data_IF_147093909475
#
_entry.id   IF_147093909475
#
_cell.length_a   1.000
_cell.length_b   1.000
_cell.length_c   1.000
_cell.angle_alpha   90.00
_cell.angle_beta   90.00
_cell.angle_gamma   90.00
#
_symmetry.space_group_name_H-M   'P 1'
#
loop_
_entity.id
_entity.type
_entity.pdbx_description
1 polymer ?
#
# COMPACT_ATOMS: atom_id res chain seq x y z
N UNK A 1 24.82 28.52 17.74
CA UNK A 1 23.60 28.46 18.26
C UNK A 1 23.54 26.94 18.19
N UNK A 2 23.23 25.60 18.60
CA UNK A 2 23.44 24.34 18.61
C UNK A 2 21.97 24.01 18.51
N UNK A 3 21.25 23.17 17.90
CA UNK A 3 20.72 22.91 17.15
C UNK A 3 20.21 22.13 18.33
N UNK A 4 19.87 22.16 19.06
CA UNK A 4 19.53 21.22 19.85
C UNK A 4 18.19 20.05 20.21
N UNK A 5 18.37 19.70 19.22
CA UNK A 5 17.24 18.56 18.49
C UNK A 5 17.23 17.22 19.10
N UNK A 6 15.58 17.00 20.47
CA UNK A 6 15.68 15.78 21.16
C UNK A 6 15.70 14.41 19.86
N UNK A 7 16.77 13.69 20.03
CA UNK A 7 16.74 12.13 19.45
C UNK A 7 15.56 11.72 18.99
N UNK A 8 14.29 12.13 19.93
CA UNK A 8 13.17 11.39 20.07
C UNK A 8 12.49 11.84 18.40
N UNK A 9 12.66 13.21 18.42
CA UNK A 9 12.23 14.01 17.26
C UNK A 9 12.83 14.26 16.01
N UNK A 10 14.28 13.55 16.00
CA UNK A 10 14.77 13.07 14.55
C UNK A 10 13.94 11.66 14.34
N UNK A 11 14.37 10.80 15.27
CA UNK A 11 13.89 9.19 15.31
C UNK A 11 12.46 9.31 14.50
N UNK A 12 11.42 9.99 14.73
CA UNK A 12 9.67 9.85 14.32
C UNK A 12 9.72 10.39 13.18
N UNK A 13 10.50 11.56 12.53
CA UNK A 13 10.72 12.60 11.79
C UNK A 13 11.46 11.10 10.26
N UNK A 14 12.19 10.27 11.00
CA UNK A 14 12.91 10.18 9.87
C UNK A 14 12.18 8.09 9.79
N UNK A 15 11.23 8.14 11.24
CA UNK A 15 10.43 6.78 10.37
C UNK A 15 9.32 7.44 9.77
N UNK A 16 9.25 8.67 10.12
CA UNK A 16 7.59 8.80 8.83
C UNK A 16 8.06 9.22 7.91
N UNK A 17 9.55 9.56 7.53
CA UNK A 17 10.18 9.67 6.09
C UNK A 17 10.23 8.36 5.22
N UNK A 18 10.44 7.39 5.89
CA UNK A 18 10.72 6.26 5.76
C UNK A 18 9.43 5.51 4.86
N UNK A 19 8.72 6.01 6.08
CA UNK A 19 7.14 5.69 5.63
C UNK A 19 6.53 6.17 4.57
N UNK A 20 6.25 7.11 4.48
CA UNK A 20 6.07 7.77 2.95
C UNK A 20 6.56 7.57 1.56
N UNK A 21 8.26 7.19 2.29
CA UNK A 21 8.99 6.77 0.80
C UNK A 21 8.29 5.45 0.78
N UNK A 22 7.99 4.63 1.63
CA UNK A 22 7.74 3.11 1.55
C UNK A 22 6.08 3.31 0.33
N UNK A 23 5.23 4.13 1.12
CA UNK A 23 3.97 4.39 0.23
C UNK A 23 3.96 4.86 -1.42
N UNK A 24 5.49 5.77 -1.52
CA UNK A 24 5.35 5.88 -2.97
C UNK A 24 6.13 4.92 -3.86
N UNK A 25 6.40 3.64 -2.98
CA UNK A 25 6.89 2.45 -3.86
C UNK A 25 6.15 1.61 -4.01
N UNK A 26 5.37 1.81 -3.13
CA UNK A 26 4.01 0.76 -3.10
C UNK A 26 3.36 1.55 -4.06
N UNK A 27 3.12 3.16 -3.97
CA UNK A 27 2.00 3.25 -5.38
C UNK A 27 2.43 2.91 -6.78
N UNK A 28 4.19 2.68 -6.65
CA UNK A 28 4.52 2.93 -8.29
C UNK A 28 4.55 1.24 -8.34
N UNK A 29 4.32 0.52 -7.70
CA UNK A 29 3.98 -0.83 -7.65
C UNK A 29 2.87 -1.51 -8.14
N UNK A 30 2.03 -0.69 -7.28
CA UNK A 30 0.27 -0.39 -7.42
C UNK A 30 -0.12 -0.22 -9.09
N UNK A 31 0.44 0.98 -9.34
CA UNK A 31 0.34 1.59 -10.93
C UNK A 31 0.60 0.88 -11.79
N UNK A 32 1.76 0.13 -11.96
CA UNK A 32 2.44 -1.06 -12.85
C UNK A 32 1.37 -2.17 -12.50
N UNK A 33 1.42 -2.66 -11.27
CA UNK A 33 0.36 -3.51 -11.32
C UNK A 33 -1.27 -3.29 -12.42
N UNK A 34 -1.68 -2.37 -12.05
CA UNK A 34 -2.98 -2.10 -12.67
C UNK A 34 -3.11 -1.39 -13.80
N UNK A 35 -2.25 -1.04 -14.56
CA UNK A 35 -1.85 -0.77 -16.03
C UNK A 35 -1.70 -1.72 -16.91
N UNK A 36 -0.45 -2.35 -16.47
CA UNK A 36 0.17 -3.84 -17.06
C UNK A 36 0.01 -4.90 -16.64
N UNK A 37 0.26 -5.42 -15.70
CA UNK A 37 -0.39 -6.77 -14.92
C UNK A 37 -1.29 -7.03 -15.64
N UNK A 38 -2.47 -6.06 -14.38
CA UNK A 38 -3.85 -6.29 -14.57
C UNK A 38 -4.28 -6.70 -15.86
N UNK A 39 -4.35 -5.28 -16.76
CA UNK A 39 -4.58 -5.48 -18.06
C UNK A 39 -4.31 -6.30 -18.54
N UNK A 40 -3.36 -6.95 -18.47
CA UNK A 40 -2.91 -8.89 -19.44
C UNK A 40 -4.17 -9.44 -18.52
N UNK A 41 -3.47 -10.00 -17.47
CA UNK A 41 -4.43 -11.33 -17.27
C UNK A 41 -5.44 -10.89 -17.24
N UNK A 42 -6.40 -9.46 -16.77
CA UNK A 42 -8.01 -9.45 -17.03
C UNK A 42 -8.42 -9.46 -18.31
N UNK A 43 -7.68 -9.39 -19.40
CA UNK A 43 -8.15 -8.78 -20.55
C UNK A 43 -9.33 -9.54 -21.23
N UNK A 44 -9.56 -11.39 -21.21
CA UNK A 44 -10.31 -12.12 -21.34
C UNK A 44 -10.17 -13.48 -21.03
N UNK A 45 -10.84 -13.17 -19.39
CA UNK A 45 -10.96 -14.24 -18.61
C UNK A 45 -11.95 -15.41 -18.87
N UNK A 46 -11.61 -16.50 -19.09
CA UNK A 46 -10.72 -17.07 -17.94
C UNK A 46 -9.31 -17.80 -19.03
N UNK A 47 -9.33 -17.31 -20.45
CA UNK A 47 -7.82 -17.74 -21.10
C UNK A 47 -7.02 -17.08 -21.20
N UNK A 48 -6.99 -15.23 -20.35
CA UNK A 48 -5.95 -15.02 -20.43
C UNK A 48 -5.43 -14.94 -18.73
N UNK A 49 -6.48 -15.18 -17.77
CA UNK A 49 -5.79 -16.19 -16.69
C UNK A 49 -4.56 -17.12 -16.79
N UNK A 50 -5.11 -18.16 -17.31
CA UNK A 50 -4.35 -19.57 -18.06
C UNK A 50 -2.61 -19.14 -18.24
N UNK A 51 -2.51 -18.20 -19.62
CA UNK A 51 -1.70 -17.39 -19.71
C UNK A 51 -0.99 -16.46 -19.46
N UNK A 52 -1.50 -16.18 -18.37
CA UNK A 52 -0.75 -15.25 -17.29
C UNK A 52 -0.56 -15.38 -16.10
N UNK A 53 -1.14 -16.25 -15.61
CA UNK A 53 -1.37 -16.85 -14.15
C UNK A 53 -0.21 -17.10 -13.42
N UNK A 54 0.65 -17.43 -14.27
CA UNK A 54 2.58 -17.60 -13.73
C UNK A 54 3.23 -15.97 -13.61
N UNK A 55 2.72 -15.08 -14.40
CA UNK A 55 2.82 -13.75 -14.48
C UNK A 55 2.71 -12.96 -13.47
N UNK A 56 1.21 -13.37 -13.11
CA UNK A 56 0.43 -12.82 -11.82
C UNK A 56 0.82 -13.38 -10.77
N UNK A 57 1.70 -14.31 -10.42
CA UNK A 57 2.32 -14.83 -9.39
C UNK A 57 3.51 -14.51 -8.85
N UNK A 58 4.48 -14.60 -10.20
CA UNK A 58 5.75 -14.16 -10.43
C UNK A 58 5.86 -12.89 -9.80
N UNK A 59 5.53 -12.26 -10.85
CA UNK A 59 5.78 -10.25 -10.98
C UNK A 59 5.04 -9.74 -9.29
N UNK A 60 3.33 -9.83 -9.65
CA UNK A 60 2.95 -9.12 -8.55
C UNK A 60 2.67 -9.45 -6.91
N UNK A 61 2.79 -10.79 -7.11
CA UNK A 61 3.05 -11.77 -5.90
C UNK A 61 4.28 -11.18 -5.17
N UNK A 62 5.24 -11.60 -5.96
CA UNK A 62 6.36 -11.53 -4.97
C UNK A 62 6.99 -10.06 -4.38
N UNK A 63 6.34 -9.04 -4.98
CA UNK A 63 7.13 -7.33 -4.53
C UNK A 63 5.96 -7.54 -3.59
N UNK A 64 4.89 -7.46 -3.46
CA UNK A 64 3.52 -7.36 -2.56
C UNK A 64 3.68 -7.77 -0.98
N UNK A 65 4.27 -9.49 -1.67
CA UNK A 65 4.51 -10.01 -0.74
C UNK A 65 5.78 -9.45 0.55
N UNK A 66 6.55 -8.60 -0.10
CA UNK A 66 7.83 -8.26 0.83
C UNK A 66 7.33 -6.89 0.90
N UNK A 67 7.10 -5.92 -0.09
CA UNK A 67 7.16 -4.34 0.09
C UNK A 67 5.43 -3.96 1.29
N UNK A 68 4.60 -5.12 1.09
CA UNK A 68 2.87 -4.74 2.01
C UNK A 68 3.46 -4.73 3.45
N UNK A 69 4.12 -6.21 3.90
CA UNK A 69 4.67 -5.62 5.36
C UNK A 69 4.99 -5.03 5.69
N UNK A 70 6.36 -4.79 4.64
CA UNK A 70 7.54 -4.07 5.49
C UNK A 70 7.33 -2.22 5.97
N UNK A 71 6.62 -2.09 4.60
CA UNK A 71 5.48 -0.80 4.75
C UNK A 71 4.24 -0.57 6.22
N UNK A 72 3.42 -2.14 6.24
CA UNK A 72 2.78 -1.96 7.10
C UNK A 72 3.39 -2.14 8.39
N UNK A 73 4.56 -2.36 8.78
CA UNK A 73 5.65 -1.81 9.87
C UNK A 73 6.07 -0.64 10.22
N UNK A 74 6.70 0.24 9.37
CA UNK A 74 6.37 1.68 9.14
C UNK A 74 5.50 1.90 9.78
N UNK A 75 4.10 1.76 8.85
CA UNK A 75 2.73 2.77 9.32
C UNK A 75 2.72 2.55 10.86
N UNK A 76 2.69 0.88 11.37
CA UNK A 76 2.76 1.03 12.96
C UNK A 76 3.62 1.53 13.34
N UNK A 77 5.37 1.62 12.78
CA UNK A 77 6.00 2.83 13.89
C UNK A 77 5.42 4.08 13.42
N UNK A 78 5.07 4.66 12.70
CA UNK A 78 4.72 5.91 12.37
C UNK A 78 3.44 6.33 13.17
N UNK A 79 2.80 4.94 13.62
CA UNK A 79 1.39 5.27 14.50
C UNK A 79 1.66 5.82 15.63
N UNK A 80 3.07 4.83 16.38
CA UNK A 80 3.35 4.28 17.74
C UNK A 80 3.88 5.75 17.85
N UNK A 81 4.67 6.23 16.86
CA UNK A 81 5.94 7.68 17.13
C UNK A 81 4.83 8.54 17.18
N UNK A 82 3.41 8.80 16.52
CA UNK A 82 2.74 9.92 16.70
C UNK A 82 2.40 10.72 18.05
N UNK A 83 2.37 9.63 18.80
CA UNK A 83 1.85 10.16 20.14
C UNK A 83 2.74 11.00 20.83
N UNK A 84 2.24 12.39 21.53
CA UNK A 84 2.91 13.35 21.79
C UNK A 84 3.99 14.29 20.82
N UNK A 85 3.16 14.50 19.66
CA UNK A 85 3.18 15.53 18.24
C UNK A 85 2.16 16.49 18.59
N UNK A 86 2.61 17.46 18.15
CA UNK A 86 1.54 18.73 18.08
C UNK A 86 0.36 18.59 17.55
N UNK A 87 -0.73 19.19 17.65
CA UNK A 87 -2.17 18.78 17.34
C UNK A 87 -2.39 18.59 15.83
N UNK A 88 -1.86 20.00 14.90
CA UNK A 88 -1.74 20.02 13.82
C UNK A 88 -1.21 18.17 12.96
N UNK A 89 0.40 18.11 13.66
CA UNK A 89 0.96 17.46 12.78
C UNK A 89 0.49 15.96 13.31
N UNK A 90 -0.11 15.76 14.30
CA UNK A 90 -0.61 14.13 14.91
C UNK A 90 -1.75 13.68 14.11
N UNK A 91 -2.87 14.43 13.71
CA UNK A 91 -3.74 13.52 12.98
C UNK A 91 -3.39 13.49 11.43
N UNK A 92 -2.06 14.59 11.02
CA UNK A 92 -2.03 13.58 9.22
C UNK A 92 -0.84 12.81 9.39
N UNK A 93 -0.06 12.58 10.39
CA UNK A 93 0.44 10.96 10.90
C UNK A 93 -0.30 10.22 11.07
N UNK A 94 -1.59 10.32 12.14
CA UNK A 94 -2.66 9.31 12.13
C UNK A 94 -3.12 8.76 10.78
N UNK A 95 -4.23 9.57 10.66
CA UNK A 95 -4.69 9.64 9.17
C UNK A 95 -3.74 8.61 7.95
N UNK A 96 -2.56 9.24 7.92
CA UNK A 96 -1.75 8.37 7.11
C UNK A 96 -1.41 7.28 7.48
N UNK A 97 -1.32 6.72 8.88
CA UNK A 97 -0.76 5.77 9.49
C UNK A 97 -1.78 4.57 9.16
N UNK A 98 -3.19 5.24 9.63
CA UNK A 98 -4.38 4.16 9.98
C UNK A 98 -5.00 4.01 8.51
N UNK A 99 -4.95 5.04 7.02
CA UNK A 99 -5.48 4.58 6.29
C UNK A 99 -4.32 3.60 5.62
N UNK A 100 -3.44 3.71 5.60
CA UNK A 100 -2.71 2.54 4.83
C UNK A 100 -2.30 1.10 5.86
N UNK A 101 -2.90 1.38 6.77
CA UNK A 101 -3.19 -0.35 7.54
C UNK A 101 -4.49 -1.14 7.06
N UNK A 102 -5.22 0.38 6.81
CA UNK A 102 -6.62 -0.71 6.05
C UNK A 102 -6.39 -0.87 5.00
N UNK A 103 -5.17 -0.54 3.97
CA UNK A 103 -5.23 -0.93 3.23
C UNK A 103 -4.46 -2.87 3.71
N UNK A 104 -3.45 -2.40 3.88
CA UNK A 104 -2.79 -3.66 4.63
C UNK A 104 -3.90 -4.74 4.91
N UNK A 105 -4.91 -4.72 5.96
CA UNK A 105 -5.58 -5.37 6.32
C UNK A 105 -6.51 -5.70 5.02
N UNK A 106 -7.13 -5.00 4.11
CA UNK A 106 -7.55 -5.38 3.44
C UNK A 106 -6.67 -6.32 2.40
N UNK A 107 -5.74 -5.56 1.75
CA UNK A 107 -4.79 -7.08 1.13
C UNK A 107 -4.42 -7.69 1.30
N UNK A 108 -4.21 -8.34 2.70
CA UNK A 108 -4.49 -10.01 3.42
C UNK A 108 -5.29 -10.24 3.50
N UNK A 109 -6.50 -9.55 3.68
CA UNK A 109 -8.33 -10.14 4.07
C UNK A 109 -8.77 -10.96 2.38
N UNK A 110 -8.59 -10.00 1.09
CA UNK A 110 -9.16 -10.13 -0.05
C UNK A 110 -8.54 -10.49 -1.38
N UNK A 111 -7.07 -9.51 -1.32
CA UNK A 111 -6.36 -9.67 -2.45
C UNK A 111 -5.63 -11.07 -2.34
N UNK A 112 -5.00 -11.25 -1.28
CA UNK A 112 -4.18 -12.81 -0.65
C UNK A 112 -4.86 -13.84 -1.37
N UNK A 113 -6.13 -14.35 -0.81
CA UNK A 113 -6.72 -15.34 -1.09
C UNK A 113 -7.68 -14.83 -2.31
N UNK A 114 -8.03 -14.00 -3.01
CA UNK A 114 -8.24 -14.00 -4.47
C UNK A 114 -7.03 -14.62 -5.18
N UNK A 115 -6.37 -14.29 -5.14
CA UNK A 115 -5.09 -14.07 -6.31
C UNK A 115 -4.42 -16.05 -5.79
N UNK A 116 -5.12 -16.80 -4.72
CA UNK A 116 -4.57 -17.96 -4.55
C UNK A 116 -5.74 -18.60 -5.64
N UNK A 117 -6.69 -18.31 -5.50
CA UNK A 117 -8.00 -18.93 -6.42
C UNK A 117 -7.93 -18.39 -7.39
N UNK A 118 -7.30 -17.36 -7.79
CA UNK A 118 -7.39 -16.90 -9.62
C UNK A 118 -6.30 -17.53 -10.16
N UNK A 119 -5.18 -18.34 -9.65
CA UNK A 119 -3.78 -19.22 -10.24
C UNK A 119 -3.99 -20.09 -9.69
N UNK A 120 -3.02 -21.10 -10.48
CA UNK A 120 -2.64 -22.37 -10.48
C UNK A 120 -3.97 -23.60 -10.36
N UNK A 121 -3.79 -24.34 -9.17
CA UNK A 121 -5.24 -25.16 -8.98
C UNK A 121 -6.30 -24.47 -8.24
N UNK A 122 -5.89 -23.28 -7.75
CA UNK A 122 -7.34 -22.61 -7.64
C UNK A 122 -8.07 -22.10 -8.74
N UNK A 123 -7.48 -21.67 -10.21
CA UNK A 123 -8.29 -21.45 -11.30
C UNK A 123 -8.98 -23.09 -11.52
N UNK A 124 -8.23 -23.33 -11.66
CA UNK A 124 -8.99 -25.01 -12.09
C UNK A 124 -10.30 -25.42 -11.64
N UNK A 125 -10.16 -24.88 -10.05
CA UNK A 125 -11.69 -25.50 -9.62
C UNK A 125 -12.54 -24.54 -9.63
N UNK A 126 -12.83 -23.43 -10.20
CA UNK A 126 -13.83 -22.46 -11.07
C UNK A 126 -14.26 -22.47 -11.95
N UNK A 127 -15.49 -21.98 -12.10
CA UNK A 127 -15.79 -22.25 -13.25
C UNK A 127 -15.86 -21.09 -14.33
N UNK A 128 -15.88 -20.80 -15.20
CA UNK A 128 -15.85 -19.58 -16.17
C UNK A 128 -16.21 -18.65 -15.84
N UNK A 129 -17.57 -18.80 -15.20
CA UNK A 129 -18.19 -17.61 -14.79
C UNK A 129 -17.82 -16.97 -13.31
N UNK A 130 -17.52 -17.71 -12.53
CA UNK A 130 -16.89 -17.75 -11.39
C UNK A 130 -15.22 -16.76 -11.40
N UNK A 131 -14.62 -17.04 -12.50
CA UNK A 131 -13.35 -16.98 -12.57
C UNK A 131 -13.17 -15.28 -13.50
N UNK A 132 -14.18 -14.94 -14.16
CA UNK A 132 -14.39 -13.48 -15.12
C UNK A 132 -15.52 -12.71 -13.58
N UNK A 133 -16.27 -12.99 -13.05
CA UNK A 133 -16.65 -11.99 -11.49
C UNK A 133 -15.60 -11.85 -11.35
N UNK A 134 -14.69 -12.64 -10.45
CA UNK A 134 -13.90 -12.56 -9.21
C UNK A 134 -12.76 -11.65 -10.19
N UNK A 135 -12.53 -11.89 -10.98
CA UNK A 135 -11.50 -10.76 -12.28
C UNK A 135 -12.08 -9.57 -11.84
N UNK A 136 -13.50 -9.15 -12.30
CA UNK A 136 -13.90 -7.60 -12.50
C UNK A 136 -14.01 -7.32 -10.60
N UNK A 137 -14.36 -8.24 -10.19
CA UNK A 137 -14.54 -7.58 -8.63
C UNK A 137 -13.11 -7.43 -8.38
N UNK A 138 -11.60 -7.69 -8.66
CA UNK A 138 -10.74 -7.70 -8.48
C UNK A 138 -10.27 -6.04 -8.58
N UNK A 139 -10.31 -6.20 -10.26
CA UNK A 139 -10.16 -4.74 -10.55
C UNK A 139 -10.41 -3.63 -10.03
N UNK A 140 -11.68 -3.81 -10.20
CA UNK A 140 -12.34 -2.80 -8.98
C UNK A 140 -12.37 -2.18 -7.71
N UNK A 141 -11.93 -3.36 -6.75
CA UNK A 141 -11.25 -3.08 -5.74
C UNK A 141 -10.07 -2.58 -5.91
N UNK A 142 -9.03 -2.99 -6.38
CA UNK A 142 -7.83 -2.90 -6.70
C UNK A 142 -7.57 -1.25 -6.87
N UNK A 143 -8.51 -0.71 -7.48
CA UNK A 143 -8.90 0.87 -7.75
C UNK A 143 -8.82 1.50 -6.41
N UNK A 144 -9.84 0.94 -5.46
CA UNK A 144 -9.78 1.19 -4.04
C UNK A 144 -8.73 1.45 -3.25
N UNK A 145 -8.12 0.16 -3.19
CA UNK A 145 -7.02 0.24 -2.65
C UNK A 145 -6.18 0.82 -3.09
N UNK A 146 -5.60 1.31 -4.29
CA UNK A 146 -4.93 2.29 -4.80
C UNK A 146 -5.35 3.75 -4.05
N UNK A 147 -6.28 3.98 -4.61
CA UNK A 147 -6.71 5.53 -3.82
C UNK A 147 -6.46 5.56 -2.20
N UNK A 148 -6.64 4.24 -1.74
CA UNK A 148 -6.25 4.46 0.32
C UNK A 148 -4.94 4.47 0.17
N UNK A 149 -3.83 3.63 -0.32
CA UNK A 149 -2.19 4.14 -0.67
C UNK A 149 -2.19 5.38 -1.18
N UNK A 150 -2.66 6.31 -1.95
CA UNK A 150 -2.73 7.60 -2.34
C UNK A 150 -2.80 8.68 -1.13
N UNK A 151 -4.25 8.38 -0.92
CA UNK A 151 -4.53 9.27 0.29
C UNK A 151 -3.93 9.20 1.56
N UNK A 152 -3.22 7.80 1.90
CA UNK A 152 -2.32 7.90 2.93
C UNK A 152 -0.83 8.53 2.61
N UNK A 153 -0.35 8.29 1.29
CA UNK A 153 0.59 9.21 1.03
C UNK A 153 0.63 10.21 0.97
N UNK A 154 -0.54 11.30 0.46
CA UNK A 154 -0.55 12.36 0.74
C UNK A 154 -1.00 12.90 2.35
N UNK A 155 -1.22 12.39 2.70
CA UNK A 155 -1.23 12.56 4.29
C UNK A 155 -0.43 12.65 4.70
N UNK A 156 1.04 11.79 4.85
CA UNK A 156 2.24 11.47 5.27
C UNK A 156 3.11 12.28 4.43
N UNK A 157 3.06 12.98 3.45
CA UNK A 157 3.62 14.20 2.63
C UNK A 157 3.33 15.55 3.72
N UNK A 158 1.89 15.72 3.37
CA UNK A 158 1.35 16.56 4.39
C UNK A 158 2.41 16.96 5.95
N UNK A 159 2.21 15.67 6.33
CA UNK A 159 3.24 15.54 7.72
C UNK A 159 4.28 16.16 8.09
N UNK A 160 4.96 15.39 6.63
CA UNK A 160 6.50 15.74 6.57
C UNK A 160 6.65 17.38 6.09
N UNK A 161 5.40 18.12 5.66
CA UNK A 161 5.99 19.00 4.83
C UNK A 161 5.82 20.32 6.51
N UNK A 162 4.94 19.79 7.31
CA UNK A 162 4.55 20.64 8.52
C UNK A 162 5.58 20.42 9.61
N UNK A 163 6.28 18.90 9.45
CA UNK A 163 7.49 19.05 10.13
C UNK A 163 8.91 19.93 9.83
N UNK A 164 8.98 20.19 8.52
CA UNK A 164 10.08 21.16 8.45
C UNK A 164 9.36 22.56 8.25
N UNK A 165 8.42 23.12 7.57
CA UNK A 165 8.17 24.27 8.14
C UNK A 165 8.30 24.73 9.85
N UNK A 166 7.72 23.43 11.21
CA UNK A 166 7.77 23.99 12.60
C UNK A 166 9.58 24.07 12.32
N UNK A 167 10.46 23.39 11.90
CA UNK A 167 11.97 23.81 11.82
C UNK A 167 12.69 25.43 10.89
N UNK A 168 11.77 25.52 10.97
CA UNK A 168 12.38 27.07 9.72
C UNK A 168 12.07 28.02 10.83
N UNK A 169 10.61 28.10 11.97
CA UNK A 169 10.44 29.39 12.52
C UNK A 169 10.82 29.11 14.29
N UNK A 170 11.88 28.38 14.10
CA UNK A 170 12.00 27.90 15.54
C UNK A 170 13.54 28.23 15.70
#
# INVERSE_FOLDING_TARGET
MSNNRSVKDVLRNLILLLFVSGCAIQLGGALYSSQVTETLWASNPPDSLREWGPVVRLAGANFFRIATPSVGLLALLTLFTSFGTARPHLWWRLSSAIIFLIAVVWSVMYFVPTAMQLSGPGLESLSAAEAIQMTDTWVKRDLIRELLIVASFACGMRALFLSAQTQTVG
#
